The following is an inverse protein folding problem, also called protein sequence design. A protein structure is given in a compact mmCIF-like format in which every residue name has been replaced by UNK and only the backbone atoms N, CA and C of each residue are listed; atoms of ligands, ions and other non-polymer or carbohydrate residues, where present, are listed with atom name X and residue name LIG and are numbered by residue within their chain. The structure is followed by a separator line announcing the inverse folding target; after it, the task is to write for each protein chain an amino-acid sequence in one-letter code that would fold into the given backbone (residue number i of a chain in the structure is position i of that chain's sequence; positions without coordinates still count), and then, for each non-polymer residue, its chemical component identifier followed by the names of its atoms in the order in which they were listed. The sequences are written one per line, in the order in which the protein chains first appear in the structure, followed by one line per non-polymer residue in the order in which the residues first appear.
data_IF_311840399681
#
_entry.id   IF_311840399681
#
_cell.length_a   1.000
_cell.length_b   1.000
_cell.length_c   1.000
_cell.angle_alpha   90.00
_cell.angle_beta   90.00
_cell.angle_gamma   90.00
#
_symmetry.space_group_name_H-M   'P 1'
#
loop_
_entity.id
_entity.type
_entity.pdbx_description
1 polymer ?
#
# COMPACT_ATOMS: atom_id res chain seq x y z
N UNK A 1 -17.34 -2.16 2.48
CA UNK A 1 -15.95 -0.90 1.93
C UNK A 1 -15.57 -1.25 0.44
N UNK A 2 -15.62 -0.47 -0.41
CA UNK A 2 -15.34 -0.46 -1.90
C UNK A 2 -14.13 0.21 -1.83
N UNK A 3 -13.20 -0.40 -3.56
CA UNK A 3 -11.98 0.70 -3.68
C UNK A 3 -12.20 1.82 -3.85
N UNK A 4 -13.11 2.41 -4.10
CA UNK A 4 -13.12 3.83 -3.94
C UNK A 4 -13.29 4.36 -2.89
N UNK A 5 -13.95 4.05 -1.96
CA UNK A 5 -14.26 4.65 -0.98
C UNK A 5 -13.43 5.28 -0.05
N UNK A 6 -13.68 7.11 -0.12
CA UNK A 6 -12.76 7.34 0.27
C UNK A 6 -12.39 7.25 1.93
N UNK A 7 -12.70 6.49 2.52
CA UNK A 7 -12.84 6.33 3.82
C UNK A 7 -11.50 5.17 3.75
N UNK A 8 -11.67 3.91 2.77
CA UNK A 8 -10.35 2.63 2.33
C UNK A 8 -9.58 3.46 2.10
N UNK A 9 -9.60 4.48 0.94
CA UNK A 9 -8.11 4.82 0.54
C UNK A 9 -7.26 6.06 1.39
N UNK A 10 -7.94 6.28 2.29
CA UNK A 10 -7.70 7.31 3.04
C UNK A 10 -6.82 6.28 4.10
N UNK A 11 -7.41 5.06 4.52
CA UNK A 11 -7.00 4.09 5.16
C UNK A 11 -6.06 3.20 4.33
N UNK A 12 -5.85 2.81 3.70
CA UNK A 12 -4.65 2.26 2.66
C UNK A 12 -3.08 3.27 2.70
N UNK A 13 -3.59 4.80 2.50
CA UNK A 13 -2.54 5.42 2.39
C UNK A 13 -2.04 6.00 3.72
N UNK A 14 -2.77 5.56 4.75
CA UNK A 14 -2.04 5.92 6.49
C UNK A 14 -1.46 4.11 6.89
N UNK A 15 -1.73 3.01 5.86
CA UNK A 15 -0.98 1.78 6.62
C UNK A 15 0.03 1.97 5.37
N UNK A 16 0.22 2.14 4.33
CA UNK A 16 1.93 2.49 3.40
C UNK A 16 2.40 3.29 4.25
N UNK A 17 1.93 4.74 4.76
CA UNK A 17 2.92 5.22 5.18
C UNK A 17 3.68 4.62 6.80
N UNK A 18 2.73 4.06 7.39
CA UNK A 18 3.13 3.27 8.64
C UNK A 18 3.99 1.82 8.21
N UNK A 19 3.77 1.11 6.82
CA UNK A 19 4.89 1.02 6.46
C UNK A 19 6.42 1.41 6.07
N UNK A 20 5.60 2.39 5.59
CA UNK A 20 7.06 3.40 5.03
C UNK A 20 8.06 3.71 6.30
N UNK A 21 7.49 3.83 7.22
CA UNK A 21 7.70 4.34 8.74
C UNK A 21 8.43 3.36 9.72
N UNK A 22 8.41 1.91 9.27
CA UNK A 22 8.57 0.47 9.97
C UNK A 22 9.79 0.67 10.45
N UNK A 23 10.82 1.04 9.51
CA UNK A 23 12.80 0.73 9.37
C UNK A 23 12.84 -0.46 8.52
N UNK A 24 11.70 -0.75 7.78
CA UNK A 24 12.60 -1.97 6.91
C UNK A 24 11.91 -1.33 5.11
N UNK A 25 12.71 -1.74 4.51
CA UNK A 25 13.43 -1.10 3.69
C UNK A 25 13.42 -2.10 2.28
N UNK A 26 13.32 -3.49 2.47
CA UNK A 26 13.29 -4.23 1.46
C UNK A 26 11.28 -4.83 0.97
N UNK A 27 11.18 -4.59 0.30
CA UNK A 27 9.86 -4.70 -0.25
C UNK A 27 9.11 -6.04 0.34
N UNK A 28 9.89 -6.89 -0.02
CA UNK A 28 9.30 -8.69 0.83
C UNK A 28 9.31 -8.36 2.15
N UNK A 29 10.35 -7.86 2.81
CA UNK A 29 9.86 -7.67 4.10
C UNK A 29 8.85 -7.01 4.40
N UNK A 30 8.26 -5.63 3.66
CA UNK A 30 7.12 -4.51 4.03
C UNK A 30 5.89 -5.90 3.38
N UNK A 31 6.30 -6.54 2.61
CA UNK A 31 5.06 -6.97 2.11
C UNK A 31 4.56 -8.14 3.28
N UNK A 32 5.87 -8.96 4.09
CA UNK A 32 5.68 -9.52 5.25
C UNK A 32 4.87 -8.90 6.50
N UNK A 33 5.39 -7.52 6.90
CA UNK A 33 4.59 -6.91 7.52
C UNK A 33 3.46 -6.35 7.74
N UNK A 34 2.98 -5.98 6.47
CA UNK A 34 1.69 -5.70 5.95
C UNK A 34 0.54 -6.58 5.80
N UNK A 35 0.93 -7.89 5.80
CA UNK A 35 0.15 -9.01 5.99
C UNK A 35 0.11 -9.28 7.32
N UNK A 36 1.07 -9.38 8.12
CA UNK A 36 0.80 -9.39 10.03
C UNK A 36 -0.15 -8.32 10.71
N UNK A 37 0.00 -7.29 9.84
CA UNK A 37 -1.01 -6.29 10.09
C UNK A 37 -2.25 -6.65 10.11
N UNK A 38 -2.76 -6.86 8.37
CA UNK A 38 -3.71 -6.97 7.84
C UNK A 38 -4.49 -8.49 8.20
N UNK A 39 -3.85 -9.47 8.08
CA UNK A 39 -4.31 -10.72 8.46
C UNK A 39 -3.75 -11.65 9.48
N UNK A 40 -2.52 -10.89 10.26
CA UNK A 40 -2.31 -11.99 11.44
C UNK A 40 -1.63 -13.06 10.89
N UNK A 41 -0.93 -13.21 9.55
CA UNK A 41 -0.40 -13.81 8.98
C UNK A 41 0.68 -13.91 8.29
N UNK A 42 1.60 -14.46 7.68
CA UNK A 42 3.18 -14.49 6.76
C UNK A 42 2.35 -14.56 5.49
N UNK A 43 3.33 -13.36 4.18
CA UNK A 43 2.54 -13.69 3.29
C UNK A 43 3.50 -15.30 3.24
N UNK A 44 2.82 -16.16 2.00
CA UNK A 44 3.43 -16.64 0.82
C UNK A 44 4.75 -16.11 0.02
N UNK A 45 5.38 -17.42 -0.02
CA UNK A 45 6.02 -16.96 -1.33
C UNK A 45 6.00 -16.30 -2.32
N UNK A 46 4.58 -17.42 -3.16
CA UNK A 46 3.78 -16.69 -4.15
C UNK A 46 3.03 -15.25 -3.96
N UNK A 47 2.38 -14.96 -3.05
CA UNK A 47 2.19 -13.71 -2.12
C UNK A 47 3.00 -12.62 -2.34
N UNK A 48 3.79 -13.15 -1.70
CA UNK A 48 5.43 -12.15 -2.11
C UNK A 48 6.25 -11.51 -3.03
N UNK A 49 6.09 -12.60 -3.80
CA UNK A 49 6.67 -12.26 -5.38
C UNK A 49 5.48 -11.86 -6.31
N UNK A 50 4.04 -12.12 -6.12
CA UNK A 50 3.25 -10.72 -6.98
C UNK A 50 2.90 -9.31 -6.57
N UNK A 51 3.28 -9.19 -5.07
CA UNK A 51 2.87 -7.95 -4.40
C UNK A 51 4.15 -6.91 -4.99
N UNK A 52 5.43 -7.92 -4.88
CA UNK A 52 6.80 -7.01 -4.82
C UNK A 52 6.36 -6.57 -6.59
N UNK A 53 5.93 -7.15 -7.75
CA UNK A 53 5.96 -7.16 -8.65
C UNK A 53 5.05 -6.17 -8.87
N UNK A 54 4.03 -6.10 -8.44
CA UNK A 54 3.01 -4.82 -7.97
C UNK A 54 3.60 -3.52 -7.60
N UNK A 55 4.21 -3.78 -6.68
CA UNK A 55 5.00 -2.38 -5.94
C UNK A 55 5.87 -1.96 -7.04
N UNK A 56 6.42 -2.86 -7.89
CA UNK A 56 7.76 -2.56 -8.71
C UNK A 56 7.02 -1.84 -10.21
N UNK A 57 6.11 -2.54 -10.57
CA UNK A 57 5.75 -1.40 -11.51
C UNK A 57 4.42 -0.71 -11.67
N UNK A 58 4.32 -0.17 -10.07
CA UNK A 58 3.25 0.84 -9.83
C UNK A 58 4.50 2.03 -9.06
N UNK A 59 5.67 1.66 -8.87
CA UNK A 59 6.28 2.63 -8.31
C UNK A 59 7.20 3.19 -10.14
N UNK A 60 7.74 2.50 -10.44
CA UNK A 60 8.36 2.64 -12.00
C UNK A 60 6.91 4.27 -12.33
N UNK A 61 6.31 3.59 -12.81
CA UNK A 61 4.82 4.20 -12.93
C UNK A 61 4.65 5.69 -12.17
N UNK A 62 4.79 5.55 -11.30
CA UNK A 62 4.67 6.58 -10.66
C UNK A 62 5.45 8.17 -10.78
N UNK A 63 6.96 7.28 -10.22
CA UNK A 63 7.63 8.32 -10.99
C UNK A 63 8.00 8.54 -12.40
N UNK A 64 7.58 7.43 -13.78
CA UNK A 64 7.31 8.59 -14.68
C UNK A 64 6.67 9.88 -14.53
N UNK A 65 5.29 9.63 -14.06
CA UNK A 65 4.77 10.59 -13.88
C UNK A 65 4.06 11.19 -12.50
N UNK A 66 5.34 11.99 -11.89
CA UNK A 66 4.91 12.64 -10.19
C UNK A 66 3.76 12.66 -9.76
N UNK A 67 3.14 13.75 -10.87
CA UNK A 67 1.61 14.53 -10.34
C UNK A 67 0.60 13.50 -10.73
N UNK A 68 0.38 12.88 -10.87
CA UNK A 68 -0.53 11.06 -10.81
C UNK A 68 0.13 10.63 -9.54
N UNK A 69 1.49 10.65 -8.98
CA UNK A 69 1.50 10.04 -7.42
C UNK A 69 0.63 10.93 -6.55
N UNK A 70 0.97 12.37 -7.14
CA UNK A 70 0.73 13.36 -5.82
C UNK A 70 -0.94 13.16 -5.68
N UNK A 71 -1.70 12.85 -7.17
CA UNK A 71 -3.10 12.83 -7.31
C UNK A 71 -3.96 11.90 -6.14
N UNK A 72 -3.22 10.57 -6.48
CA UNK A 72 -3.46 9.78 -5.88
C UNK A 72 -3.39 9.50 -4.50
N UNK A 73 -2.69 10.33 -3.96
CA UNK A 73 -2.20 10.76 -2.52
C UNK A 73 -3.11 11.53 -1.66
N UNK A 74 -4.11 12.29 -2.49
CA UNK A 74 -5.07 13.57 -2.39
C UNK A 74 -6.37 12.54 -1.94
N UNK A 75 -6.19 11.76 -0.55
CA UNK A 75 -7.56 11.33 -0.47
C UNK A 75 -7.91 11.54 0.74
N UNK A 76 -9.38 11.78 1.51
CA UNK A 76 -9.32 12.02 2.66
C UNK A 76 -9.27 13.05 2.99
N UNK A 77 -9.64 13.00 4.59
CA UNK A 77 -9.26 14.73 5.05
C UNK A 77 -8.21 15.14 5.88
N UNK A 78 -7.52 13.72 6.12
CA UNK A 78 -6.27 13.98 7.23
C UNK A 78 -5.09 14.24 6.64
N UNK A 79 -4.23 15.01 6.36
CA UNK A 79 -2.68 14.81 5.95
C UNK A 79 -2.15 14.34 5.98
N UNK A 80 -1.43 14.05 4.54
CA UNK A 80 -0.18 13.26 4.62
C UNK A 80 0.95 13.17 4.97
N UNK A 81 1.89 12.92 5.16
CA UNK A 81 3.82 12.90 5.61
C UNK A 81 3.82 13.31 4.88
N UNK A 82 4.44 14.53 4.02
CA UNK A 82 4.65 14.80 2.57
C UNK A 82 6.10 14.35 2.51
N UNK A 83 6.84 14.85 3.91
CA UNK A 83 8.77 13.57 4.38
C UNK A 83 8.59 12.89 3.35
N UNK A 84 7.64 11.82 3.45
CA UNK A 84 7.77 10.61 2.19
C UNK A 84 7.68 11.11 0.96
N UNK A 85 8.71 9.73 0.00
CA UNK A 85 8.38 9.67 -1.44
C UNK A 85 7.15 9.87 -2.17
N UNK A 86 6.33 10.85 -3.15
CA UNK A 86 5.19 10.90 -3.35
C UNK A 86 5.35 9.13 -4.77
N UNK A 87 5.91 9.16 -5.36
CA UNK A 87 6.14 7.62 -5.66
C UNK A 87 6.00 6.57 -4.94
N UNK A 88 7.20 6.46 -4.13
CA UNK A 88 6.93 5.71 -3.18
C UNK A 88 5.61 5.36 -2.49
N UNK A 89 5.41 6.51 -1.93
CA UNK A 89 4.13 6.71 -0.39
C UNK A 89 3.10 6.22 -1.72
N UNK A 90 2.62 6.24 -2.87
CA UNK A 90 1.70 5.54 -4.08
C UNK A 90 1.40 4.34 -4.44
N UNK A 91 2.59 3.80 -4.54
CA UNK A 91 3.08 2.47 -4.84
C UNK A 91 2.60 1.42 -3.77
N UNK A 92 3.55 1.95 -2.66
CA UNK A 92 2.89 1.33 -1.38
C UNK A 92 1.59 1.24 -1.10
N UNK A 93 1.11 2.07 -1.41
CA UNK A 93 -0.80 2.64 -1.19
C UNK A 93 -1.52 1.42 -1.89
N UNK A 94 -0.91 1.40 -3.35
CA UNK A 94 -1.48 -0.10 -4.15
C UNK A 94 -0.88 -1.22 -3.79
N UNK A 95 -0.02 -1.57 -3.37
CA UNK A 95 0.18 -2.86 -2.15
C UNK A 95 -1.04 -3.04 -1.31
N UNK A 96 -1.17 -1.90 -0.44
CA UNK A 96 -1.99 -1.76 1.07
C UNK A 96 -3.09 -2.14 0.49
N UNK A 97 -3.77 -1.33 -0.67
CA UNK A 97 -5.34 -1.55 -0.98
C UNK A 97 -5.22 -2.92 -1.38
N UNK A 98 -4.38 -3.43 -2.21
CA UNK A 98 -4.50 -4.62 -2.42
C UNK A 98 -4.56 -6.34 -1.05
N UNK A 99 -3.52 -5.61 -0.31
CA UNK A 99 -3.83 -6.52 0.49
C UNK A 99 -4.99 -6.52 2.05
N UNK A 100 -5.73 -4.99 1.95
CA UNK A 100 -6.79 -4.96 2.45
C UNK A 100 -8.00 -5.65 2.20
N UNK A 101 -7.67 -5.38 0.52
CA UNK A 101 -8.80 -5.97 0.18
C UNK A 101 -9.11 -7.71 0.29
N UNK A 102 -7.61 -8.22 0.21
CA UNK A 102 -7.83 -9.74 0.31
C UNK A 102 -8.44 -9.69 1.69
N UNK A 103 -7.80 -9.33 2.43
CA UNK A 103 -8.23 -9.50 4.37
C UNK A 103 -9.57 -9.27 4.38
N UNK A 104 -10.46 -8.18 3.95
CA UNK A 104 -11.53 -8.24 3.37
C UNK A 104 -12.76 -9.41 2.96
N UNK A 105 -11.89 -9.75 1.62
CA UNK A 105 -12.48 -10.92 1.29
C UNK A 105 -13.00 -12.54 1.59
N UNK A 106 -11.56 -12.30 2.65
CA UNK A 106 -11.24 -13.30 3.36
C UNK A 106 -12.08 -13.71 5.00
N UNK A 107 -12.65 -12.70 5.11
CA UNK A 107 -13.41 -12.31 6.15
C UNK A 107 -15.22 -12.40 6.42
N UNK A 108 -15.47 -12.30 4.69
CA UNK A 108 -16.56 -12.01 4.09
C UNK A 108 -17.13 -14.06 4.22
N UNK A 109 -16.80 -15.18 4.58
CA UNK A 109 -17.03 -16.05 4.25
C UNK A 109 -18.76 -15.77 5.55
#
# INVERSE_FOLDING_TARGET
MTLNDPQFLEAARAFAERLLKSGKSDPAARIDLAYRYATARLATGREVEILTQLYQKNLARFQSSPETAKEFLKVGESPRDESLDSSEHAAWMVVAQTIMNLDESLTRN
#
